data_IF_585547802384
#
_entry.id   IF_585547802384
#
_cell.length_a   1.000
_cell.length_b   1.000
_cell.length_c   1.000
_cell.angle_alpha   90.00
_cell.angle_beta   90.00
_cell.angle_gamma   90.00
#
_symmetry.space_group_name_H-M   'P 1'
#
loop_
_entity.id
_entity.type
_entity.pdbx_description
1 polymer ?
#
# COMPACT_ATOMS: atom_id res chain seq x y z
N UNK A 1 12.96 21.44 -13.13
CA UNK A 1 13.31 19.87 -13.70
C UNK A 1 11.85 20.46 -15.16
N UNK A 2 12.65 20.21 -16.35
CA UNK A 2 11.60 20.26 -17.11
C UNK A 2 11.89 18.72 -17.89
N UNK A 3 10.84 17.94 -18.24
CA UNK A 3 10.23 16.68 -18.29
C UNK A 3 10.35 16.63 -20.66
N UNK A 4 11.52 15.48 -21.22
CA UNK A 4 11.55 15.75 -22.40
C UNK A 4 10.70 15.15 -23.51
N UNK A 5 9.78 16.20 -23.91
CA UNK A 5 8.78 15.77 -24.76
C UNK A 5 7.66 16.03 -24.18
N UNK A 6 7.46 17.01 -23.02
CA UNK A 6 6.56 17.25 -22.19
C UNK A 6 6.79 18.43 -21.87
N UNK A 7 6.62 19.81 -22.65
CA UNK A 7 6.73 21.20 -22.55
C UNK A 7 5.82 21.82 -21.31
N UNK A 8 4.73 21.53 -21.53
CA UNK A 8 3.94 22.52 -20.49
C UNK A 8 3.69 21.10 -19.34
N UNK A 9 4.68 20.17 -18.90
CA UNK A 9 5.01 20.52 -17.07
C UNK A 9 6.64 20.09 -17.10
N UNK A 10 6.52 21.08 -15.89
CA UNK A 10 7.69 21.52 -15.09
C UNK A 10 7.43 20.95 -13.59
N UNK A 11 8.35 20.71 -12.96
CA UNK A 11 8.72 19.93 -11.63
C UNK A 11 9.82 20.99 -10.73
N UNK A 12 9.26 21.67 -9.86
CA UNK A 12 9.97 22.68 -8.97
C UNK A 12 10.18 22.14 -7.41
N UNK A 13 11.42 21.68 -7.59
CA UNK A 13 11.77 20.88 -5.67
C UNK A 13 11.83 22.32 -5.06
N UNK A 14 11.44 22.59 -3.58
CA UNK A 14 11.92 23.51 -2.56
C UNK A 14 13.66 22.61 -1.98
N UNK A 15 13.71 23.64 -1.17
CA UNK A 15 15.04 23.18 -0.06
C UNK A 15 14.76 21.75 0.44
N UNK A 16 13.64 21.25 0.77
CA UNK A 16 13.50 20.16 1.24
C UNK A 16 13.34 18.81 0.37
N UNK A 17 13.43 19.33 -1.02
CA UNK A 17 13.03 18.46 -2.32
C UNK A 17 11.62 17.98 -2.36
N UNK A 18 10.74 18.72 -1.73
CA UNK A 18 9.29 18.45 -2.04
C UNK A 18 9.11 18.94 -3.21
N UNK A 19 8.33 18.20 -4.16
CA UNK A 19 8.12 18.44 -5.57
C UNK A 19 6.96 19.21 -5.73
N UNK A 20 6.69 20.57 -6.44
CA UNK A 20 5.39 21.18 -7.06
C UNK A 20 5.60 20.85 -8.55
N UNK A 21 4.23 19.79 -8.67
CA UNK A 21 4.25 19.82 -10.18
C UNK A 21 3.37 20.75 -10.20
N UNK A 22 3.50 21.70 -12.07
CA UNK A 22 2.75 22.70 -12.81
C UNK A 22 2.88 22.30 -13.74
N UNK A 23 1.23 21.80 -14.49
CA UNK A 23 0.62 21.77 -15.42
C UNK A 23 -0.63 22.23 -15.81
N UNK A 24 -1.03 21.93 -16.89
CA UNK A 24 -2.26 22.75 -17.80
C UNK A 24 -3.68 22.17 -17.24
N UNK A 25 -3.63 20.50 -16.72
CA UNK A 25 -4.75 20.32 -16.52
C UNK A 25 -3.98 18.76 -15.19
N UNK A 26 -5.38 17.98 -15.21
CA UNK A 26 -4.97 17.07 -13.99
C UNK A 26 -3.95 16.12 -14.93
N UNK A 27 -3.70 15.32 -16.03
CA UNK A 27 -3.42 15.12 -16.65
C UNK A 27 -1.74 15.16 -16.84
N UNK A 28 -1.53 16.49 -16.92
CA UNK A 28 0.09 16.80 -16.66
C UNK A 28 0.22 16.67 -15.15
N UNK A 29 0.11 16.88 -14.25
CA UNK A 29 -0.65 16.75 -13.09
C UNK A 29 -0.16 15.64 -12.33
N UNK A 30 -0.64 14.33 -13.01
CA UNK A 30 -0.87 13.14 -12.55
C UNK A 30 0.40 12.62 -13.41
N UNK A 31 0.73 12.99 -14.67
CA UNK A 31 2.03 12.45 -14.96
C UNK A 31 3.41 12.67 -14.24
N UNK A 32 3.01 14.02 -13.90
CA UNK A 32 4.43 15.12 -13.45
C UNK A 32 4.74 14.65 -11.90
N UNK A 33 3.44 13.58 -11.12
CA UNK A 33 3.62 13.21 -9.97
C UNK A 33 4.02 11.72 -10.43
N UNK A 34 3.45 10.91 -10.91
CA UNK A 34 4.65 9.81 -11.47
C UNK A 34 5.40 9.45 -11.81
N UNK A 35 6.38 10.90 -12.77
CA UNK A 35 7.84 11.45 -12.84
C UNK A 35 8.59 11.36 -11.29
N UNK A 36 7.83 12.19 -10.70
CA UNK A 36 8.53 11.92 -8.97
C UNK A 36 8.22 11.17 -8.44
N UNK A 37 7.12 10.60 -8.31
CA UNK A 37 7.55 8.59 -7.62
C UNK A 37 8.94 7.99 -8.10
N UNK A 38 8.54 8.35 -9.61
CA UNK A 38 9.72 7.48 -10.14
C UNK A 38 11.35 7.55 -9.47
N UNK A 39 11.33 8.56 -9.30
CA UNK A 39 12.38 9.61 -9.22
C UNK A 39 12.91 9.56 -7.55
N UNK A 40 11.79 9.71 -6.45
CA UNK A 40 12.54 9.01 -5.43
C UNK A 40 11.95 8.35 -4.64
N UNK A 41 11.60 7.52 -4.93
CA UNK A 41 10.74 5.85 -4.42
C UNK A 41 10.63 4.69 -5.95
N UNK A 42 11.77 5.35 -6.67
CA UNK A 42 12.03 4.22 -7.96
C UNK A 42 11.95 2.69 -7.26
N UNK A 43 12.86 2.78 -6.10
CA UNK A 43 13.35 1.36 -5.38
C UNK A 43 12.10 0.81 -4.80
N UNK A 44 11.06 1.42 -4.25
CA UNK A 44 9.98 1.29 -3.29
C UNK A 44 8.89 0.71 -4.49
N UNK A 45 9.28 1.15 -5.72
CA UNK A 45 7.79 1.18 -7.09
C UNK A 45 8.15 -0.63 -7.13
N UNK A 46 9.19 -0.99 -7.94
CA UNK A 46 9.66 -1.95 -7.93
C UNK A 46 9.96 -3.12 -6.91
N UNK A 47 10.11 -2.91 -5.50
CA UNK A 47 10.04 -4.03 -4.79
C UNK A 47 8.30 -4.02 -4.46
N UNK A 48 7.71 -3.34 -4.30
CA UNK A 48 6.39 -3.25 -3.96
C UNK A 48 5.53 -4.00 -5.14
N UNK A 49 5.84 -4.09 -6.60
CA UNK A 49 5.51 -4.03 -7.82
C UNK A 49 5.96 -6.17 -7.44
N UNK A 50 7.34 -6.03 -7.26
CA UNK A 50 7.86 -7.66 -7.23
C UNK A 50 7.12 -8.33 -6.12
N UNK A 51 6.73 -8.04 -5.25
CA UNK A 51 6.07 -8.48 -4.16
C UNK A 51 4.49 -8.83 -4.62
N UNK A 52 3.77 -7.81 -4.94
CA UNK A 52 2.82 -8.28 -5.13
C UNK A 52 2.23 -8.77 -6.17
N UNK A 53 3.30 -9.06 -6.99
CA UNK A 53 3.01 -10.28 -8.08
C UNK A 53 3.31 -11.27 -7.49
N UNK A 54 4.38 -11.54 -6.72
CA UNK A 54 5.05 -12.97 -6.34
C UNK A 54 6.10 -13.15 -6.76
N UNK A 55 7.15 -12.40 -7.65
CA UNK A 55 8.05 -12.80 -8.29
C UNK A 55 8.94 -12.38 -7.64
N UNK A 56 9.41 -12.13 -6.46
CA UNK A 56 10.27 -12.08 -5.38
C UNK A 56 11.93 -12.78 -5.60
N UNK A 57 11.42 -14.40 -5.84
CA UNK A 57 12.22 -15.09 -5.95
C UNK A 57 12.98 -15.07 -7.71
N UNK A 58 11.97 -14.47 -8.28
CA UNK A 58 12.65 -14.46 -10.09
C UNK A 58 13.58 -13.02 -10.03
N UNK A 59 13.09 -12.34 -9.76
CA UNK A 59 14.04 -11.15 -9.35
C UNK A 59 14.94 -10.07 -8.55
N UNK A 60 14.64 -11.16 -7.19
CA UNK A 60 15.73 -10.45 -6.34
C UNK A 60 16.74 -11.67 -6.04
N UNK A 61 16.17 -12.84 -5.44
CA UNK A 61 16.84 -13.73 -4.81
C UNK A 61 15.87 -15.25 -4.65
N UNK A 62 16.82 -16.40 -5.58
CA UNK A 62 15.77 -17.41 -5.06
C UNK A 62 16.35 -18.37 -3.69
N UNK A 63 15.61 -18.08 -2.84
CA UNK A 63 15.62 -18.64 -1.24
C UNK A 63 14.68 -19.12 -0.98
N UNK A 64 14.49 -19.80 0.13
CA UNK A 64 13.42 -20.15 0.87
C UNK A 64 12.53 -19.55 1.72
N UNK A 65 12.85 -18.43 2.17
CA UNK A 65 12.48 -17.25 2.76
C UNK A 65 11.54 -16.40 1.27
N UNK A 66 11.85 -16.13 0.40
CA UNK A 66 11.82 -15.35 -0.76
C UNK A 66 10.52 -16.26 -1.46
N UNK A 67 10.60 -17.78 -1.70
CA UNK A 67 9.76 -18.50 -2.02
C UNK A 67 8.31 -18.53 -1.21
N UNK A 68 8.08 -18.67 0.48
CA UNK A 68 7.24 -18.12 1.16
C UNK A 68 7.02 -16.78 0.92
N UNK A 69 7.62 -15.78 0.82
CA UNK A 69 6.58 -14.49 0.21
C UNK A 69 5.50 -14.71 -0.91
N UNK A 70 6.48 -15.33 -2.29
CA UNK A 70 5.68 -15.44 -3.70
C UNK A 70 4.37 -15.97 -2.96
N UNK A 71 4.71 -17.14 -2.55
CA UNK A 71 3.42 -18.05 -2.30
C UNK A 71 2.48 -17.21 -1.13
N UNK A 72 2.81 -16.46 -0.13
CA UNK A 72 2.03 -15.66 0.63
C UNK A 72 1.08 -14.67 -0.64
N UNK A 73 1.57 -13.49 -1.32
CA UNK A 73 1.02 -12.66 -2.41
C UNK A 73 0.59 -13.43 -3.12
N UNK A 74 0.85 -14.43 -4.12
CA UNK A 74 0.26 -14.91 -4.69
C UNK A 74 -1.15 -15.82 -4.57
N UNK A 75 -1.27 -16.15 -2.94
CA UNK A 75 -2.38 -16.46 -2.77
C UNK A 75 -3.52 -15.24 -2.25
N UNK A 76 -3.29 -14.41 -1.95
CA UNK A 76 -4.36 -12.91 -1.55
C UNK A 76 -4.31 -12.75 -3.30
N UNK A 77 -3.91 -13.07 -4.79
CA UNK A 77 -4.15 -12.90 -5.55
C UNK A 77 -4.45 -11.21 -5.76
N UNK A 78 -3.89 -9.84 -5.71
CA UNK A 78 -3.52 -9.01 -5.53
C UNK A 78 -3.72 -8.46 -7.32
N UNK A 79 -3.00 -9.36 -8.11
CA UNK A 79 -3.65 -9.02 -9.31
C UNK A 79 -4.48 -9.64 -10.22
N UNK A 80 -5.46 -10.53 -9.49
CA UNK A 80 -6.45 -11.26 -9.65
C UNK A 80 -7.85 -10.25 -10.58
N UNK A 81 -8.43 -10.99 -11.75
CA UNK A 81 -9.01 -10.01 -12.60
C UNK A 81 -9.03 -8.30 -12.80
N UNK A 82 -7.72 -8.04 -12.80
CA UNK A 82 -7.68 -6.61 -13.27
C UNK A 82 -7.98 -5.88 -14.12
N UNK A 83 -7.84 -6.93 -15.12
CA UNK A 83 -8.82 -6.29 -16.31
C UNK A 83 -10.38 -6.03 -16.54
N UNK A 84 -11.52 -6.58 -15.78
CA UNK A 84 -12.39 -6.27 -15.60
C UNK A 84 -12.72 -4.93 -14.56
N UNK A 85 -11.98 -5.12 -13.25
CA UNK A 85 -11.66 -3.96 -12.39
C UNK A 85 -11.41 -2.37 -13.63
N UNK A 86 -10.30 -2.28 -14.47
CA UNK A 86 -10.02 -1.54 -15.04
C UNK A 86 -11.07 -1.00 -15.83
N UNK A 87 -12.19 -2.33 -16.47
CA UNK A 87 -13.36 -1.85 -17.41
C UNK A 87 -14.55 -0.40 -16.69
N UNK A 88 -14.53 -0.93 -15.70
CA UNK A 88 -15.02 -0.34 -14.56
C UNK A 88 -15.10 1.45 -14.12
N UNK A 89 -13.86 1.53 -14.77
CA UNK A 89 -13.16 3.03 -15.30
C UNK A 89 -13.84 3.54 -16.38
N UNK A 90 -14.22 5.13 -15.55
CA UNK A 90 -14.42 5.82 -17.14
C UNK A 90 -13.05 5.82 -17.98
N UNK A 91 -13.71 6.94 -19.03
CA UNK A 91 -12.50 6.83 -20.56
C UNK A 91 -11.88 7.72 -19.79
N UNK A 92 -11.91 8.87 -18.86
CA UNK A 92 -11.34 9.67 -18.53
C UNK A 92 -10.59 9.61 -17.12
N UNK A 93 -10.70 8.46 -16.15
CA UNK A 93 -10.41 7.66 -15.03
C UNK A 93 -8.98 7.01 -15.65
N UNK A 94 -9.50 6.29 -16.67
CA UNK A 94 -8.23 5.52 -17.78
C UNK A 94 -7.30 6.47 -18.06
N UNK A 95 -7.22 7.71 -18.77
CA UNK A 95 -6.16 8.65 -19.53
C UNK A 95 -5.87 8.98 -18.08
N UNK A 96 -6.62 9.17 -16.78
CA UNK A 96 -5.61 10.04 -16.07
C UNK A 96 -4.57 9.02 -15.14
N UNK A 97 -5.27 7.77 -14.93
CA UNK A 97 -4.52 6.59 -14.34
C UNK A 97 -3.19 6.33 -15.13
N UNK A 98 -3.54 6.10 -16.77
CA UNK A 98 -2.70 6.64 -18.09
C UNK A 98 -1.32 7.03 -17.60
N UNK A 99 -1.91 8.27 -17.35
CA UNK A 99 -1.11 9.45 -17.72
C UNK A 99 -0.15 9.17 -16.24
N UNK A 100 -0.64 8.81 -15.23
CA UNK A 100 1.17 8.54 -13.93
C UNK A 100 1.22 7.72 -14.43
N UNK A 101 0.78 6.18 -14.64
CA UNK A 101 1.23 5.41 -15.66
C UNK A 101 3.10 5.73 -16.36
N UNK A 102 2.52 6.71 -17.71
CA UNK A 102 3.27 7.08 -17.91
C UNK A 102 4.53 7.71 -17.72
N UNK A 103 3.97 8.86 -16.62
CA UNK A 103 4.96 9.24 -15.74
C UNK A 103 6.27 8.89 -15.19
N UNK A 104 5.73 7.32 -14.50
CA UNK A 104 6.78 6.52 -13.81
C UNK A 104 7.95 6.09 -15.21
N UNK A 105 7.21 6.04 -16.34
CA UNK A 105 7.40 4.91 -17.48
C UNK A 105 8.84 5.73 -18.01
N UNK A 106 8.10 7.22 -18.05
CA UNK A 106 9.42 7.67 -18.54
C UNK A 106 10.38 8.59 -18.02
N UNK A 107 10.54 8.09 -16.38
CA UNK A 107 11.33 8.46 -15.55
C UNK A 107 12.24 7.06 -15.79
N UNK A 108 11.78 6.73 -15.49
CA UNK A 108 12.67 5.31 -15.42
C UNK A 108 13.50 4.97 -17.46
N UNK A 109 12.57 5.33 -18.04
CA UNK A 109 13.01 5.24 -19.18
C UNK A 109 14.69 5.90 -19.44
N UNK A 110 14.32 7.52 -19.01
CA UNK A 110 15.16 8.27 -19.19
C UNK A 110 16.76 7.99 -18.05
N UNK A 111 16.00 7.93 -16.81
CA UNK A 111 17.17 7.37 -15.80
C UNK A 111 16.63 6.04 -14.79
N UNK A 112 17.24 5.13 -14.67
CA UNK A 112 16.52 4.89 -13.15
C UNK A 112 17.64 5.26 -11.53
N UNK A 113 17.28 4.37 -10.91
CA UNK A 113 17.60 4.82 -9.85
C UNK A 113 19.11 3.69 -9.79
N UNK A 114 20.24 4.52 -9.16
CA UNK A 114 21.81 4.02 -9.02
C UNK A 114 21.67 2.48 -8.42
N UNK A 115 21.10 2.33 -7.35
CA UNK A 115 21.00 0.97 -6.89
C UNK A 115 20.57 -0.21 -7.08
N UNK A 116 19.18 0.13 -8.00
CA UNK A 116 18.65 -0.64 -9.12
C UNK A 116 19.87 -1.02 -9.97
N UNK A 117 20.03 -0.21 -10.38
CA UNK A 117 20.64 -0.67 -11.85
C UNK A 117 22.60 -1.31 -11.59
N UNK A 118 23.10 -0.66 -10.62
CA UNK A 118 24.56 -1.44 -9.96
C UNK A 118 25.17 -2.13 -9.24
N UNK A 119 23.58 -2.53 -8.28
CA UNK A 119 23.65 -3.46 -7.12
C UNK A 119 22.31 -4.57 -7.50
N UNK A 120 21.75 -4.25 -7.81
CA UNK A 120 20.97 -5.55 -8.32
C UNK A 120 20.28 -5.69 -9.95
N UNK A 121 20.89 -5.24 -10.55
CA UNK A 121 21.32 -5.83 -12.11
C UNK A 121 19.76 -5.35 -12.79
N UNK A 122 19.26 -4.86 -11.97
CA UNK A 122 17.60 -4.32 -12.79
C UNK A 122 17.77 -4.15 -14.25
N UNK A 123 17.05 -4.32 -15.20
CA UNK A 123 17.03 -4.29 -16.57
C UNK A 123 15.85 -3.60 -16.88
N UNK A 124 14.65 -3.56 -16.70
CA UNK A 124 13.13 -2.96 -17.49
C UNK A 124 12.64 -3.03 -16.15
N UNK A 125 12.01 -1.97 -16.08
CA UNK A 125 10.76 -1.70 -15.11
C UNK A 125 10.09 -0.87 -16.30
N UNK A 126 8.65 -1.44 -15.82
CA UNK A 126 6.93 -1.14 -16.92
C UNK A 126 5.97 -0.76 -15.35
N UNK A 127 5.53 0.00 -15.44
CA UNK A 127 4.07 0.47 -14.77
C UNK A 127 2.47 0.40 -15.46
N UNK A 128 2.01 -0.47 -15.10
CA UNK A 128 0.73 0.08 -15.77
C UNK A 128 -0.94 0.21 -14.93
N UNK A 129 -1.66 0.69 -15.78
CA UNK A 129 -2.97 0.51 -14.27
C UNK A 129 -3.18 -0.34 -13.38
N UNK A 130 -2.92 -1.82 -13.91
CA UNK A 130 -3.37 -3.08 -13.31
C UNK A 130 -2.41 -2.98 -11.51
N UNK A 131 -0.69 -2.14 -11.91
CA UNK A 131 0.03 -2.48 -10.52
C UNK A 131 -0.59 -1.53 -9.60
N UNK A 132 -1.30 -0.21 -10.16
CA UNK A 132 -1.94 1.15 -9.31
C UNK A 132 -3.29 -0.36 -8.69
N UNK A 133 -4.17 -1.20 -9.10
CA UNK A 133 -5.24 -1.66 -8.44
C UNK A 133 -4.60 -2.90 -7.69
N UNK A 134 -3.01 -3.44 -7.71
CA UNK A 134 -2.84 -4.44 -7.09
C UNK A 134 -2.03 -3.31 -5.96
N UNK A 135 -1.64 -2.25 -5.87
CA UNK A 135 -1.00 -1.59 -5.09
C UNK A 135 -2.07 -1.22 -3.70
N UNK A 136 -3.07 -0.24 -4.64
CA UNK A 136 -4.57 -0.14 -3.74
C UNK A 136 -5.05 -1.36 -3.11
N UNK A 137 -5.11 -2.60 -3.43
CA UNK A 137 -5.34 -3.95 -2.92
C UNK A 137 -4.55 -4.61 -1.75
N UNK A 138 -2.94 -3.98 -2.18
CA UNK A 138 -2.00 -4.82 -1.30
C UNK A 138 -2.38 -3.49 0.43
N UNK A 139 -2.52 -2.78 -0.37
CA UNK A 139 -2.17 -1.19 1.28
C UNK A 139 -3.69 -1.31 1.71
N UNK A 140 -5.07 -1.88 1.39
CA UNK A 140 -5.99 -2.16 1.96
C UNK A 140 -6.04 -3.20 2.67
N UNK A 141 -5.06 -4.55 2.30
CA UNK A 141 -5.45 -5.43 3.23
C UNK A 141 -4.36 -5.46 3.84
N UNK A 142 -2.57 -5.25 3.65
CA UNK A 142 -1.98 -5.43 5.14
C UNK A 142 -2.12 -4.05 6.01
N UNK A 143 -2.78 -2.95 5.68
CA UNK A 143 -2.49 -1.70 6.56
C UNK A 143 -4.30 -1.85 6.75
N UNK A 144 -5.22 -2.47 6.58
CA UNK A 144 -6.65 -2.53 7.37
C UNK A 144 -7.12 -3.46 7.52
N UNK A 145 -7.37 -4.90 6.55
CA UNK A 145 -8.15 -5.62 6.56
C UNK A 145 -7.26 -6.89 7.34
N UNK A 146 -6.10 -7.21 7.49
CA UNK A 146 -5.22 -7.65 8.32
C UNK A 146 -5.33 -7.97 9.73
N UNK A 147 -6.06 -6.63 10.38
CA UNK A 147 -6.23 -6.63 12.26
C UNK A 147 -7.52 -7.27 12.49
N UNK A 148 -8.08 -7.04 11.66
CA UNK A 148 -9.64 -7.97 11.30
C UNK A 148 -9.29 -9.51 11.28
N UNK A 149 -8.42 -10.18 10.64
CA UNK A 149 -8.17 -11.49 10.69
C UNK A 149 -7.82 -11.69 11.28
N UNK A 150 -6.42 -11.03 12.29
CA UNK A 150 -6.10 -11.30 13.74
C UNK A 150 -6.79 -11.36 14.92
N UNK A 151 -7.96 -10.47 14.99
CA UNK A 151 -9.00 -10.60 16.08
C UNK A 151 -9.67 -11.78 15.61
N UNK A 152 -10.43 -11.98 14.64
CA UNK A 152 -10.71 -13.67 13.96
C UNK A 152 -10.53 -14.82 14.29
N UNK A 153 -8.77 -14.79 14.48
CA UNK A 153 -7.86 -15.52 14.81
C UNK A 153 -7.91 -16.05 16.00
N UNK A 154 -7.47 -14.57 16.96
CA UNK A 154 -7.76 -14.86 18.35
C UNK A 154 -8.76 -15.37 19.03
N UNK A 155 -10.03 -14.98 18.17
CA UNK A 155 -11.60 -15.28 18.98
C UNK A 155 -11.21 -16.78 18.59
N UNK A 156 -11.37 -17.31 17.40
CA UNK A 156 -10.96 -19.25 17.00
C UNK A 156 -10.65 -19.72 18.11
N UNK A 157 -9.29 -19.11 18.67
CA UNK A 157 -8.01 -19.25 19.68
C UNK A 157 -8.73 -19.46 20.77
N UNK A 158 -9.55 -18.23 21.47
CA UNK A 158 -10.61 -18.22 22.77
C UNK A 158 -11.73 -19.60 23.00
N UNK A 159 -12.15 -19.33 21.53
CA UNK A 159 -13.39 -20.40 21.84
C UNK A 159 -12.76 -22.01 22.23
N UNK A 160 -11.58 -22.05 21.47
CA UNK A 160 -10.99 -23.61 21.22
C UNK A 160 -10.28 -23.82 22.81
N UNK A 161 -9.73 -22.71 23.40
CA UNK A 161 -9.33 -22.83 24.70
C UNK A 161 -10.59 -22.60 25.63
N UNK A 162 -11.66 -22.77 25.59
CA UNK A 162 -12.94 -22.93 26.52
C UNK A 162 -13.50 -21.89 27.22
N UNK A 163 -12.53 -20.09 26.25
CA UNK A 163 -13.18 -19.03 27.38
C UNK A 163 -14.93 -19.09 27.45
N UNK A 164 -15.00 -18.78 28.25
CA UNK A 164 -16.74 -18.96 28.72
C UNK A 164 -17.27 -17.80 27.77
N UNK A 165 -18.25 -18.07 26.92
CA UNK A 165 -18.87 -17.09 25.96
C UNK A 165 -19.72 -15.96 26.39
N UNK A 166 -19.92 -16.03 27.96
CA UNK A 166 -20.23 -13.90 28.60
C UNK A 166 -19.08 -14.00 28.20
N UNK A 167 -18.00 -14.09 28.72
CA UNK A 167 -16.64 -13.22 28.32
C UNK A 167 -15.99 -12.75 27.17
N UNK A 168 -16.50 -13.80 26.60
CA UNK A 168 -16.50 -13.57 24.67
C UNK A 168 -17.30 -12.17 24.41
N UNK A 169 -18.51 -12.55 24.98
CA UNK A 169 -19.71 -11.34 24.74
C UNK A 169 -19.03 -9.79 25.21
N UNK A 170 -18.65 -10.28 26.30
CA UNK A 170 -18.21 -9.28 26.71
C UNK A 170 -16.73 -8.36 26.54
N UNK A 171 -15.64 -9.42 25.66
CA UNK A 171 -14.55 -8.79 25.23
C UNK A 171 -15.18 -8.30 23.39
N UNK A 172 -16.00 -8.81 23.10
CA UNK A 172 -16.02 -8.97 21.64
C UNK A 172 -17.78 -8.19 21.33
N UNK A 173 -18.27 -7.00 22.20
CA UNK A 173 -19.53 -6.84 21.93
C UNK A 173 -20.65 -5.85 21.09
N UNK A 174 -21.94 -6.73 20.88
CA UNK A 174 -22.06 -7.05 19.65
C UNK A 174 -21.45 -6.99 18.72
N UNK A 175 -20.65 -7.80 18.48
CA UNK A 175 -20.16 -8.13 16.68
C UNK A 175 -19.95 -9.88 16.45
N UNK A 176 -20.36 -10.68 17.38
CA UNK A 176 -19.94 -12.00 17.67
C UNK A 176 -21.45 -12.80 16.77
N UNK A 177 -22.56 -12.28 16.58
CA UNK A 177 -23.70 -12.52 16.33
C UNK A 177 -24.22 -14.08 17.18
N UNK A 178 -24.72 -15.21 16.36
CA UNK A 178 -24.43 -16.35 16.61
C UNK A 178 -23.75 -17.32 15.87
N UNK A 179 -22.78 -17.38 16.95
CA UNK A 179 -21.71 -18.53 16.08
C UNK A 179 -21.99 -19.66 17.12
N UNK A 180 -21.03 -20.59 16.36
CA UNK A 180 -21.44 -22.05 16.59
C UNK A 180 -20.25 -22.53 17.08
N UNK A 181 -19.87 -22.33 18.24
CA UNK A 181 -19.07 -23.21 19.44
C UNK A 181 -18.39 -24.50 18.66
N UNK A 182 -19.39 -25.84 18.74
CA UNK A 182 -18.68 -27.02 17.86
C UNK A 182 -18.03 -26.74 16.59
N UNK A 183 -18.61 -25.81 15.19
CA UNK A 183 -17.66 -25.76 14.21
C UNK A 183 -16.88 -24.67 14.31
N UNK A 184 -16.54 -23.84 15.43
CA UNK A 184 -15.12 -22.79 15.17
C UNK A 184 -14.20 -23.87 16.72
N UNK A 185 -14.16 -25.00 17.23
CA UNK A 185 -13.75 -25.90 17.88
C UNK A 185 -13.04 -26.78 16.81
N UNK A 186 -13.66 -27.24 15.51
CA UNK A 186 -12.73 -27.67 14.50
C UNK A 186 -11.96 -26.99 13.47
N UNK A 187 -12.09 -25.98 13.40
CA UNK A 187 -11.10 -24.87 12.99
C UNK A 187 -9.92 -25.26 13.09
N UNK A 188 -9.14 -26.40 12.31
CA UNK A 188 -7.36 -26.07 12.21
C UNK A 188 -6.50 -24.84 11.72
N UNK A 189 -6.57 -24.35 12.39
CA UNK A 189 -6.06 -22.78 12.24
C UNK A 189 -4.27 -23.21 11.23
N UNK A 190 -4.53 -22.89 9.80
CA UNK A 190 -3.08 -22.76 10.01
C UNK A 190 -1.93 -21.69 10.23
N UNK A 191 -0.58 -22.21 10.54
CA UNK A 191 0.10 -21.85 11.47
C UNK A 191 0.82 -20.24 10.21
N UNK A 192 0.76 -19.23 11.37
CA UNK A 192 0.76 -18.03 10.98
C UNK A 192 0.36 -17.29 9.44
N UNK A 193 -1.05 -16.84 9.42
CA UNK A 193 -1.17 -16.58 8.56
C UNK A 193 -0.34 -15.47 7.51
N UNK A 194 0.36 -14.66 8.29
CA UNK A 194 1.59 -14.18 7.37
C UNK A 194 2.96 -14.62 7.84
N UNK A 195 4.09 -15.26 6.99
CA UNK A 195 4.90 -16.21 7.47
C UNK A 195 5.88 -15.17 8.24
N UNK A 196 6.82 -15.87 9.34
CA UNK A 196 8.19 -14.80 9.89
C UNK A 196 8.52 -14.31 8.67
N UNK A 197 8.83 -15.05 7.61
CA UNK A 197 9.62 -14.15 6.35
C UNK A 197 9.35 -13.30 5.81
N UNK A 198 7.85 -12.40 6.40
CA UNK A 198 7.37 -11.52 5.80
C UNK A 198 8.03 -10.24 7.20
N UNK A 199 8.94 -9.96 7.21
CA UNK A 199 9.90 -9.17 8.37
C UNK A 199 9.17 -8.29 8.28
N UNK A 200 7.88 -7.37 7.43
CA UNK A 200 7.44 -6.30 8.08
C UNK A 200 6.46 -6.41 9.07
N UNK A 201 5.50 -7.73 9.24
CA UNK A 201 4.74 -8.20 10.54
C UNK A 201 5.65 -7.58 11.44
N UNK A 202 6.88 -7.92 11.86
CA UNK A 202 7.43 -7.64 13.12
C UNK A 202 7.20 -6.39 13.57
N UNK A 203 7.40 -4.96 12.47
CA UNK A 203 7.43 -3.74 12.56
C UNK A 203 5.21 -3.13 12.72
N UNK A 204 4.83 -4.14 12.81
CA UNK A 204 3.30 -3.81 12.31
C UNK A 204 2.64 -3.82 13.72
N UNK A 205 2.98 -3.82 14.93
CA UNK A 205 2.36 -3.82 16.55
C UNK A 205 2.81 -3.33 17.61
N UNK A 206 2.98 -2.39 17.33
CA UNK A 206 2.48 -1.36 18.26
C UNK A 206 1.00 -0.83 18.01
N UNK A 207 -0.03 -0.76 18.69
CA UNK A 207 -1.29 -0.19 18.28
C UNK A 207 -1.61 1.43 18.53
N UNK A 208 -1.19 1.81 16.48
CA UNK A 208 -1.25 3.12 16.55
C UNK A 208 -2.49 3.43 16.33
N UNK A 209 -2.80 4.69 17.22
CA UNK A 209 -3.96 5.80 17.30
C UNK A 209 -3.49 6.78 16.59
N UNK A 210 -4.21 7.42 15.94
CA UNK A 210 -4.04 8.75 15.30
C UNK A 210 -4.66 9.92 15.43
N UNK A 211 -4.49 11.32 15.80
CA UNK A 211 -5.82 12.61 15.90
C UNK A 211 -6.15 12.96 14.59
N UNK A 212 -6.96 13.80 15.13
CA UNK A 212 -7.38 13.97 13.89
C UNK A 212 -8.21 15.49 14.28
N UNK A 213 -8.15 17.10 14.42
CA UNK A 213 -9.16 18.11 14.51
C UNK A 213 -9.72 18.89 13.77
N UNK A 214 -10.67 19.42 14.10
CA UNK A 214 -11.58 20.45 13.50
C UNK A 214 -12.07 21.74 14.22
N UNK A 215 -11.28 22.74 14.11
CA UNK A 215 -12.02 24.10 14.91
C UNK A 215 -12.74 24.94 13.90
N UNK A 216 -13.79 25.23 14.16
CA UNK A 216 -15.02 26.22 13.83
C UNK A 216 -14.04 27.67 13.31
N UNK A 217 -14.56 28.48 12.22
CA UNK A 217 -13.93 29.84 11.91
C UNK A 217 -14.58 30.74 13.51
N UNK A 218 -15.69 30.34 14.03
CA UNK A 218 -16.07 31.01 15.33
C UNK A 218 -14.94 30.81 16.34
N UNK A 219 -14.78 30.10 16.33
CA UNK A 219 -13.44 29.57 17.68
C UNK A 219 -12.19 29.79 17.21
N UNK A 220 -11.42 30.52 16.01
CA UNK A 220 -10.16 30.82 15.72
C UNK A 220 -10.16 32.49 15.21
N UNK A 221 -8.95 32.65 15.70
CA UNK A 221 -8.51 33.88 16.03
C UNK A 221 -8.73 34.62 14.38
N UNK A 222 -8.54 34.02 13.35
CA UNK A 222 -9.20 34.01 11.90
C UNK A 222 -9.98 34.23 11.63
N UNK A 223 -11.20 34.24 12.38
CA UNK A 223 -12.59 33.51 11.25
C UNK A 223 -12.71 32.50 10.47
N UNK A 224 -11.47 31.74 10.14
CA UNK A 224 -11.42 30.50 9.03
C UNK A 224 -11.17 29.29 10.07
N UNK A 225 -11.68 28.06 9.35
CA UNK A 225 -11.90 26.81 9.79
C UNK A 225 -10.37 26.32 9.98
N UNK A 226 -9.74 25.57 10.96
CA UNK A 226 -8.85 24.91 10.77
C UNK A 226 -9.01 23.85 10.99
N UNK A 227 -7.90 22.67 10.56
CA UNK A 227 -8.08 21.43 10.27
C UNK A 227 -6.49 20.94 10.42
N UNK A 228 -6.51 19.94 11.32
CA UNK A 228 -5.18 19.41 11.85
C UNK A 228 -5.00 18.22 11.33
N UNK A 229 -4.77 17.28 10.92
CA UNK A 229 -4.29 15.76 10.66
C UNK A 229 -2.99 15.50 11.23
N UNK A 230 -3.11 14.53 11.91
CA UNK A 230 -1.82 14.18 12.71
C UNK A 230 -1.61 12.43 12.68
N UNK A 231 -1.35 11.65 11.65
CA UNK A 231 -1.14 10.34 11.74
C UNK A 231 -0.31 10.26 11.98
N UNK A 232 -0.25 9.17 12.90
CA UNK A 232 0.98 8.46 13.86
C UNK A 232 1.16 7.02 13.08
N UNK A 233 1.99 6.90 12.21
CA UNK A 233 2.87 5.84 11.27
C UNK A 233 3.96 5.97 11.31
N UNK A 234 4.67 4.47 10.96
CA UNK A 234 6.18 4.32 11.54
C UNK A 234 6.93 5.04 10.59
N UNK A 235 7.94 6.01 10.89
CA UNK A 235 9.01 6.79 9.93
C UNK A 235 9.98 5.70 9.75
N UNK A 236 10.60 4.57 10.26
CA UNK A 236 11.43 3.49 9.88
C UNK A 236 11.31 2.52 9.15
N UNK A 237 9.71 2.83 8.63
CA UNK A 237 9.38 1.91 7.93
C UNK A 237 9.72 1.76 6.38
N UNK A 238 10.75 0.65 5.76
CA UNK A 238 10.61 0.77 3.88
C UNK A 238 9.60 0.25 3.20
N UNK A 239 9.21 0.38 2.73
CA UNK A 239 8.99 2.09 2.27
C UNK A 239 8.32 2.89 3.48
N UNK A 240 8.24 4.23 3.26
CA UNK A 240 7.85 5.01 4.23
C UNK A 240 6.52 5.53 3.44
N UNK A 241 5.39 5.94 4.34
CA UNK A 241 4.06 5.64 3.87
C UNK A 241 3.62 7.36 3.23
N UNK A 242 4.30 8.17 3.55
CA UNK A 242 4.08 9.55 3.49
C UNK A 242 5.17 9.86 2.21
N UNK A 243 4.65 10.86 0.66
CA UNK A 243 5.04 11.20 0.43
C UNK A 243 4.56 12.53 -0.33
#
# INVERSE_FOLDING_TARGET
MRIKGKPHISIIRDENGIPKVVGKDLNDLLFGLGYCHAMDRGIQLMLMQTLGKGEACLKLQDTDEMFEIDTFFRRFNFCGNTAAEIEKFTPTEKEQLQAYCDGINQRFAEKKPWELTKLIGFKSFHWEIQDIIMMTRMAGFLTLAQSQGEIELLFIELVQNKIPKKLLGELFPGILGNYDEEVISEITLPSKIIPDSVKWHSSANPLMASNNWVVNGDKSASGCPILANDPHLEVNRLPAVWY
#
